data_IF_280380131654
#
_entry.id   IF_280380131654
#
_cell.length_a   1.000
_cell.length_b   1.000
_cell.length_c   1.000
_cell.angle_alpha   90.00
_cell.angle_beta   90.00
_cell.angle_gamma   90.00
#
_symmetry.space_group_name_H-M   'P 1'
#
loop_
_entity.id
_entity.type
_entity.pdbx_description
1 polymer ?
#
# COMPACT_ATOMS: atom_id res chain seq x y z
N UNK A 1 16.60 15.21 12.17
CA UNK A 1 15.87 16.41 11.48
C UNK A 1 14.98 16.97 12.49
N UNK A 2 15.00 18.13 13.15
CA UNK A 2 14.47 18.38 14.14
C UNK A 2 13.04 18.59 14.00
N UNK A 3 11.87 18.25 13.98
CA UNK A 3 10.79 18.95 13.24
C UNK A 3 10.46 19.71 14.10
N UNK A 4 10.37 20.99 13.43
CA UNK A 4 9.88 22.36 13.46
C UNK A 4 8.54 22.09 13.95
N UNK A 5 7.94 22.01 14.94
CA UNK A 5 6.44 22.02 15.14
C UNK A 5 5.81 23.37 14.32
N UNK A 6 5.10 22.98 13.68
CA UNK A 6 4.03 24.10 12.95
C UNK A 6 3.40 24.98 14.20
N UNK A 7 3.18 25.94 13.76
CA UNK A 7 2.65 26.63 14.84
C UNK A 7 1.09 26.19 14.73
N UNK A 8 0.73 26.07 16.11
CA UNK A 8 -0.84 25.59 16.69
C UNK A 8 -1.84 26.29 15.59
N UNK A 9 -2.14 26.02 14.53
CA UNK A 9 -3.02 25.93 14.26
C UNK A 9 -4.11 27.25 14.60
N UNK A 10 -4.73 28.67 14.51
CA UNK A 10 -5.30 29.29 15.30
C UNK A 10 -7.18 28.13 14.79
N UNK A 11 -6.85 27.74 13.85
CA UNK A 11 -7.95 26.98 12.97
C UNK A 11 -7.83 25.86 13.51
N UNK A 12 -9.52 25.42 14.43
CA UNK A 12 -9.34 23.87 14.92
C UNK A 12 -10.83 23.29 14.06
N UNK A 13 -10.38 22.25 14.16
CA UNK A 13 -11.76 21.20 13.46
C UNK A 13 -13.15 21.46 13.95
N UNK A 14 -13.34 21.86 15.38
CA UNK A 14 -14.48 22.63 16.45
C UNK A 14 -15.03 23.90 16.02
N UNK A 15 -13.85 24.44 15.18
CA UNK A 15 -14.80 25.83 14.72
C UNK A 15 -15.08 25.72 13.22
N UNK A 16 -14.58 24.73 12.89
CA UNK A 16 -15.38 24.71 11.26
C UNK A 16 -16.48 23.96 11.06
N UNK A 17 -16.29 22.61 11.96
CA UNK A 17 -17.71 22.77 12.38
C UNK A 17 -18.53 23.70 12.86
N UNK A 18 -18.46 24.16 13.82
CA UNK A 18 -19.64 25.12 14.30
C UNK A 18 -19.90 26.49 13.00
N UNK A 19 -18.73 26.69 12.23
CA UNK A 19 -19.22 27.44 11.01
C UNK A 19 -19.96 27.01 9.95
N UNK A 20 -19.93 25.89 9.63
CA UNK A 20 -20.57 25.27 8.79
C UNK A 20 -21.94 24.60 9.44
N UNK A 21 -22.33 24.62 10.48
CA UNK A 21 -23.24 24.46 11.33
C UNK A 21 -24.46 25.57 11.50
N UNK A 22 -23.51 26.38 11.44
CA UNK A 22 -24.13 28.00 11.94
C UNK A 22 -24.53 28.56 10.34
N UNK A 23 -24.28 27.84 9.03
CA UNK A 23 -24.63 28.73 7.96
C UNK A 23 -25.91 28.00 7.24
N UNK A 24 -26.78 28.63 6.54
CA UNK A 24 -28.25 28.64 5.85
C UNK A 24 -28.50 26.66 5.35
N UNK A 25 -29.30 26.05 5.59
CA UNK A 25 -29.65 25.23 5.03
C UNK A 25 -28.45 24.40 3.53
N UNK A 26 -28.85 25.14 2.56
CA UNK A 26 -27.96 24.79 1.59
C UNK A 26 -26.11 25.08 1.57
N UNK A 27 -25.56 26.48 2.27
CA UNK A 27 -24.99 26.13 2.85
C UNK A 27 -24.22 24.96 3.44
N UNK A 28 -24.65 24.77 4.53
CA UNK A 28 -24.54 23.57 5.35
C UNK A 28 -24.43 22.51 4.11
N UNK A 29 -25.22 22.19 3.19
CA UNK A 29 -24.89 20.94 2.32
C UNK A 29 -23.86 20.92 1.56
N UNK A 30 -23.43 22.16 0.81
CA UNK A 30 -22.74 22.93 -0.02
C UNK A 30 -21.14 22.85 0.80
N UNK A 31 -21.02 22.81 1.72
CA UNK A 31 -19.36 22.87 2.35
C UNK A 31 -19.40 21.50 2.48
N UNK A 32 -20.43 20.92 3.20
CA UNK A 32 -20.40 19.34 3.65
C UNK A 32 -20.35 18.77 2.42
N UNK A 33 -20.66 18.63 1.49
CA UNK A 33 -19.88 17.38 -0.23
C UNK A 33 -18.93 18.72 -0.63
N UNK A 34 -18.39 19.45 -0.81
CA UNK A 34 -17.32 19.93 -0.95
C UNK A 34 -16.37 19.32 -0.03
N UNK A 35 -16.41 18.70 1.15
CA UNK A 35 -15.56 18.58 2.11
C UNK A 35 -16.22 17.09 2.67
N UNK A 36 -16.59 16.31 1.51
CA UNK A 36 -17.13 15.10 1.77
C UNK A 36 -16.51 13.92 2.58
N UNK A 37 -14.87 14.17 2.13
CA UNK A 37 -13.76 13.08 3.15
C UNK A 37 -13.83 13.46 4.31
N UNK A 38 -14.31 14.25 4.82
CA UNK A 38 -14.24 14.57 6.38
C UNK A 38 -15.87 14.74 7.00
N UNK A 39 -16.80 15.06 6.44
CA UNK A 39 -18.26 15.72 6.62
C UNK A 39 -19.06 14.60 6.43
N UNK A 40 -20.23 14.38 6.62
CA UNK A 40 -21.04 13.57 6.21
C UNK A 40 -22.39 14.39 5.97
N UNK A 41 -23.33 14.08 5.24
CA UNK A 41 -24.17 14.65 4.92
C UNK A 41 -25.24 14.10 5.67
N UNK A 42 -26.31 14.72 6.71
CA UNK A 42 -27.38 14.05 7.52
C UNK A 42 -28.49 13.52 7.04
N UNK A 43 -29.72 13.30 7.63
CA UNK A 43 -30.98 12.60 6.67
C UNK A 43 -31.79 13.84 6.00
N UNK A 44 -32.05 14.78 7.04
CA UNK A 44 -32.64 16.41 6.70
C UNK A 44 -32.09 17.21 6.06
N UNK A 45 -30.69 16.91 5.58
CA UNK A 45 -29.91 17.67 4.32
C UNK A 45 -30.09 17.05 3.16
N UNK A 46 -30.14 16.04 3.03
CA UNK A 46 -30.43 14.66 1.74
C UNK A 46 -32.34 15.30 1.70
N UNK A 47 -32.89 15.14 2.77
CA UNK A 47 -34.56 15.57 2.77
C UNK A 47 -34.59 16.90 2.08
N UNK A 48 -34.01 17.97 2.54
CA UNK A 48 -33.93 19.06 1.91
C UNK A 48 -33.36 19.04 -0.06
N UNK A 49 -32.13 18.30 -0.04
CA UNK A 49 -31.64 17.74 -1.05
C UNK A 49 -32.74 17.42 -2.46
N UNK A 50 -33.38 16.79 -1.72
CA UNK A 50 -34.82 15.93 -2.60
C UNK A 50 -35.67 16.78 -3.29
N UNK A 51 -36.19 17.60 -1.70
CA UNK A 51 -37.19 19.04 -2.41
C UNK A 51 -36.29 20.07 -3.03
N UNK A 52 -35.43 20.84 -3.02
CA UNK A 52 -34.59 21.96 -3.81
C UNK A 52 -34.58 21.23 -5.29
N UNK A 53 -34.88 19.93 -5.81
CA UNK A 53 -34.39 19.47 -7.23
C UNK A 53 -35.21 20.57 -8.16
N UNK A 54 -34.79 20.72 -9.24
CA UNK A 54 -36.04 21.23 -10.34
C UNK A 54 -36.56 19.69 -10.78
N UNK A 55 -37.94 20.27 -10.84
CA UNK A 55 -38.80 19.14 -11.47
C UNK A 55 -38.89 19.19 -13.26
N UNK A 56 -37.84 18.04 -13.53
CA UNK A 56 -37.83 18.39 -15.38
C UNK A 56 -39.26 18.22 -15.75
N UNK A 57 -40.23 18.44 -15.30
CA UNK A 57 -41.45 18.61 -16.10
C UNK A 57 -41.58 20.05 -15.38
N UNK A 58 -41.09 20.84 -15.01
CA UNK A 58 -41.14 22.58 -15.09
C UNK A 58 -40.57 22.68 -15.96
N UNK A 59 -41.19 23.93 -16.69
CA UNK A 59 -39.96 24.84 -17.44
C UNK A 59 -39.88 25.89 -16.58
N UNK A 60 -38.78 26.30 -16.82
CA UNK A 60 -37.42 26.84 -15.67
C UNK A 60 -38.31 27.98 -14.90
N UNK A 61 -38.07 28.19 -13.47
CA UNK A 61 -38.78 28.92 -12.77
C UNK A 61 -40.29 28.77 -12.11
N UNK A 62 -41.45 27.65 -12.35
CA UNK A 62 -42.11 27.23 -11.85
C UNK A 62 -41.55 26.09 -11.01
N UNK A 63 -41.84 25.94 -9.61
CA UNK A 63 -41.89 25.11 -8.24
C UNK A 63 -42.79 24.41 -8.60
N UNK A 64 -43.24 23.19 -8.84
CA UNK A 64 -44.27 22.17 -8.20
C UNK A 64 -44.71 22.82 -7.25
N UNK A 65 -46.69 22.87 -7.02
CA UNK A 65 -47.08 23.36 -6.07
C UNK A 65 -47.21 22.33 -4.48
N UNK A 66 -47.03 20.93 -4.92
CA UNK A 66 -47.04 19.85 -4.10
C UNK A 66 -46.10 18.59 -4.78
N UNK A 67 -44.76 18.89 -4.21
CA UNK A 67 -43.52 18.16 -4.38
C UNK A 67 -43.75 17.22 -3.15
N UNK A 68 -44.18 16.00 -4.02
CA UNK A 68 -44.08 14.48 -3.08
C UNK A 68 -43.24 14.13 -2.97
N UNK A 69 -41.75 13.81 -1.76
CA UNK A 69 -41.02 13.07 -1.66
C UNK A 69 -40.99 11.97 -1.62
N UNK A 70 -40.48 11.31 -2.69
CA UNK A 70 -40.58 10.05 -3.00
C UNK A 70 -39.46 9.13 -2.17
N UNK A 71 -39.60 8.27 -1.54
CA UNK A 71 -39.00 7.34 -1.26
C UNK A 71 -37.62 6.88 -1.88
N UNK A 72 -37.70 6.36 -3.03
CA UNK A 72 -37.01 6.52 -4.38
C UNK A 72 -35.81 7.75 -4.54
N UNK A 73 -36.51 8.73 -4.45
CA UNK A 73 -35.73 10.35 -4.49
C UNK A 73 -34.72 9.83 -3.32
N UNK A 74 -35.25 9.41 -2.03
CA UNK A 74 -34.35 9.57 -1.28
C UNK A 74 -33.12 8.75 -1.25
N UNK A 75 -33.60 7.46 -1.60
CA UNK A 75 -32.57 6.36 -2.22
C UNK A 75 -31.70 6.63 -3.23
N UNK A 76 -32.10 7.44 -4.57
CA UNK A 76 -30.98 7.91 -5.17
C UNK A 76 -29.78 8.77 -4.81
N UNK A 77 -30.55 9.88 -3.97
CA UNK A 77 -29.43 11.04 -3.45
C UNK A 77 -28.37 9.95 -2.58
N UNK A 78 -29.44 9.52 -1.23
CA UNK A 78 -28.54 8.64 -0.50
C UNK A 78 -27.01 7.68 -1.47
N UNK A 79 -27.25 7.04 -2.42
CA UNK A 79 -26.85 6.24 -2.82
C UNK A 79 -25.81 6.53 -4.08
N UNK A 80 -26.06 8.22 -4.36
CA UNK A 80 -25.13 8.65 -4.99
C UNK A 80 -23.83 9.15 -4.40
N UNK A 81 -24.85 9.91 -2.96
CA UNK A 81 -23.58 10.22 -1.89
C UNK A 81 -22.82 9.59 -1.64
N UNK A 82 -23.60 8.16 -0.89
CA UNK A 82 -22.84 6.76 -0.32
C UNK A 82 -21.15 6.56 -1.16
N UNK A 83 -21.80 6.81 -2.93
CA UNK A 83 -20.74 6.33 -3.46
C UNK A 83 -19.52 7.01 -3.76
N UNK A 84 -20.12 8.65 -3.80
CA UNK A 84 -18.63 9.59 -3.66
C UNK A 84 -17.79 9.50 -2.56
N UNK A 85 -19.01 9.50 -1.37
CA UNK A 85 -18.36 9.10 -0.25
C UNK A 85 -17.26 8.39 -0.04
N UNK A 86 -17.82 7.25 0.07
CA UNK A 86 -16.70 6.10 -0.27
C UNK A 86 -15.56 6.09 -0.96
N UNK A 87 -15.74 6.47 -2.33
CA UNK A 87 -14.68 6.54 -3.01
C UNK A 87 -13.65 7.95 -2.77
N UNK A 88 -14.07 9.11 -1.98
CA UNK A 88 -12.65 10.38 -1.22
C UNK A 88 -12.48 9.36 0.05
N UNK A 89 -12.83 8.85 1.05
CA UNK A 89 -12.44 8.00 2.35
C UNK A 89 -11.78 7.16 1.73
N UNK A 90 -12.02 5.84 0.82
CA UNK A 90 -11.13 5.03 0.38
C UNK A 90 -9.45 5.55 0.20
N UNK A 91 -9.95 6.64 -0.96
CA UNK A 91 -8.59 7.17 -1.53
C UNK A 91 -7.58 7.94 -0.76
N UNK A 92 -8.50 8.28 0.45
CA UNK A 92 -8.03 8.90 2.08
C UNK A 92 -7.27 8.31 2.68
N UNK A 93 -7.89 7.01 2.89
CA UNK A 93 -7.13 5.86 3.93
C UNK A 93 -6.28 4.57 2.69
N UNK A 94 -5.97 4.85 1.56
CA UNK A 94 -5.10 4.06 0.60
C UNK A 94 -4.11 4.94 0.71
N UNK A 95 -4.26 6.24 0.55
CA UNK A 95 -2.81 6.72 0.63
C UNK A 95 -2.35 7.15 1.87
N UNK A 96 -3.04 7.24 2.82
CA UNK A 96 -2.27 7.19 4.03
C UNK A 96 -1.55 5.90 4.43
N UNK A 97 -2.16 4.66 4.24
CA UNK A 97 -1.59 3.47 4.78
C UNK A 97 -0.07 3.53 3.97
N UNK A 98 -0.51 3.92 2.65
CA UNK A 98 0.25 3.54 1.46
C UNK A 98 2.07 4.53 2.47
N UNK A 99 1.81 6.15 3.17
CA UNK A 99 2.58 6.83 3.62
C UNK A 99 3.42 5.89 4.90
N UNK A 100 2.37 5.34 5.58
CA UNK A 100 2.37 5.18 6.87
C UNK A 100 3.26 3.68 6.72
N UNK A 101 3.09 2.77 6.22
CA UNK A 101 3.51 1.38 5.67
C UNK A 101 4.88 1.73 5.22
N UNK A 102 4.89 2.53 4.10
CA UNK A 102 6.56 3.08 3.87
C UNK A 102 7.62 3.76 4.84
N UNK A 103 7.17 4.69 5.96
CA UNK A 103 7.67 4.86 6.36
C UNK A 103 7.97 4.17 7.26
N UNK A 104 6.97 3.19 8.07
CA UNK A 104 7.94 1.95 8.83
C UNK A 104 8.75 0.99 7.99
N UNK A 105 8.49 0.76 6.72
CA UNK A 105 9.47 0.23 6.18
C UNK A 105 11.06 0.37 6.28
N UNK A 106 11.01 1.94 5.87
CA UNK A 106 12.32 2.97 5.85
C UNK A 106 12.78 2.89 7.12
N UNK A 107 12.19 2.93 8.33
CA UNK A 107 12.83 3.15 9.56
C UNK A 107 13.03 1.75 10.07
N UNK A 108 12.52 0.41 9.75
CA UNK A 108 12.58 -0.62 9.82
C UNK A 108 14.02 -1.45 8.86
N UNK A 109 14.42 -0.74 8.03
CA UNK A 109 15.50 -1.10 7.02
C UNK A 109 16.71 -0.44 7.78
N UNK A 110 16.60 0.84 8.11
CA UNK A 110 17.48 1.97 9.10
C UNK A 110 17.83 0.84 10.50
N UNK A 111 16.83 0.52 11.18
CA UNK A 111 17.32 -0.28 12.26
C UNK A 111 17.89 -1.89 11.75
N UNK A 112 17.72 -1.89 11.11
CA UNK A 112 18.63 -3.85 10.44
C UNK A 112 19.53 -3.05 10.34
N UNK A 113 19.94 -1.88 9.34
CA UNK A 113 21.06 -1.64 8.84
C UNK A 113 22.04 -1.34 10.32
N UNK A 114 21.43 -0.42 11.43
CA UNK A 114 22.34 -0.17 12.41
C UNK A 114 22.78 -1.11 13.69
N UNK A 115 21.77 -2.61 13.17
CA UNK A 115 22.19 -3.78 13.83
C UNK A 115 23.31 -4.13 13.27
N UNK A 116 23.09 -4.55 12.11
CA UNK A 116 24.41 -5.11 11.00
C UNK A 116 25.57 -4.21 11.50
N UNK A 117 25.53 -2.72 11.12
CA UNK A 117 26.74 -2.28 11.83
C UNK A 117 27.19 -2.83 13.45
N UNK A 118 26.26 -2.76 13.86
CA UNK A 118 27.07 -2.75 15.96
C UNK A 118 27.57 -4.51 15.18
N UNK A 119 26.98 -5.20 14.80
CA UNK A 119 27.05 -6.52 14.70
C UNK A 119 28.71 -6.67 14.46
N UNK A 120 29.27 -5.73 13.03
CA UNK A 120 30.24 -5.79 12.70
C UNK A 120 31.44 -5.14 13.03
N UNK A 121 31.06 -4.81 14.05
CA UNK A 121 32.26 -4.19 15.02
C UNK A 121 32.15 -4.57 16.15
N UNK A 122 31.40 -5.46 16.86
CA UNK A 122 31.30 -5.78 17.71
C UNK A 122 32.04 -7.18 18.21
N UNK A 123 31.28 -7.94 16.59
CA UNK A 123 31.82 -9.79 16.71
C UNK A 123 32.94 -9.06 15.67
N UNK A 124 33.25 -8.51 14.73
CA UNK A 124 34.00 -8.83 13.90
C UNK A 124 35.20 -7.70 13.89
N UNK A 125 35.11 -6.95 14.59
CA UNK A 125 36.20 -5.76 15.07
C UNK A 125 36.31 -4.63 13.77
N UNK A 126 35.35 -4.75 12.76
CA UNK A 126 35.49 -4.05 11.80
C UNK A 126 35.58 -2.04 12.00
N UNK A 127 36.60 -1.74 11.30
CA UNK A 127 37.01 -0.38 11.87
C UNK A 127 36.11 1.01 11.07
N UNK A 128 35.94 1.51 12.06
CA UNK A 128 34.38 2.73 11.61
C UNK A 128 35.13 3.20 10.15
N UNK A 129 35.99 3.50 10.17
CA UNK A 129 36.13 4.20 8.35
C UNK A 129 36.14 2.83 7.35
N UNK A 130 36.44 1.77 7.35
CA UNK A 130 35.70 0.68 7.01
C UNK A 130 34.15 1.23 7.02
N UNK A 131 33.16 1.19 7.80
CA UNK A 131 32.17 1.03 7.66
C UNK A 131 31.38 2.00 7.17
N UNK A 132 32.25 3.31 7.40
CA UNK A 132 31.77 4.58 6.84
C UNK A 132 31.72 4.19 4.97
N UNK A 133 33.25 3.80 4.86
CA UNK A 133 33.30 3.50 3.27
C UNK A 133 32.12 2.25 2.23
N UNK A 134 32.10 1.56 3.14
CA UNK A 134 30.73 0.86 3.01
C UNK A 134 29.10 1.21 2.91
N UNK A 135 29.08 2.18 4.02
CA UNK A 135 28.21 3.11 3.41
C UNK A 135 27.79 4.13 2.54
N UNK A 136 29.04 4.43 1.89
CA UNK A 136 29.05 5.57 0.89
C UNK A 136 28.69 4.89 -0.28
N UNK A 137 29.35 3.58 -0.15
CA UNK A 137 29.47 2.61 -1.60
C UNK A 137 27.85 1.89 -1.70
N UNK A 138 27.12 1.88 -0.71
CA UNK A 138 25.80 0.93 -0.66
C UNK A 138 25.22 1.29 -1.76
N UNK A 139 25.13 2.60 -2.26
CA UNK A 139 24.31 3.13 -3.11
C UNK A 139 24.24 2.31 -4.82
N UNK A 140 25.66 2.06 -5.07
CA UNK A 140 26.29 1.62 -5.90
C UNK A 140 26.42 -0.17 -6.06
N UNK A 141 26.94 -1.07 -4.95
CA UNK A 141 26.37 -2.19 -4.86
C UNK A 141 25.54 -3.02 -5.35
N UNK A 142 25.62 -3.97 -6.21
CA UNK A 142 24.40 -4.96 -6.49
C UNK A 142 24.68 -6.19 -5.77
N UNK A 143 23.36 -6.33 -4.53
CA UNK A 143 23.85 -7.10 -3.78
C UNK A 143 24.09 -8.83 -4.72
N UNK A 144 23.44 -9.37 -5.94
CA UNK A 144 23.03 -10.70 -6.21
C UNK A 144 24.55 -10.89 -6.77
N UNK A 145 24.95 -10.49 -7.27
CA UNK A 145 26.63 -10.28 -7.95
C UNK A 145 27.41 -10.14 -6.81
N UNK A 146 27.52 -9.22 -5.69
CA UNK A 146 28.44 -9.86 -4.95
C UNK A 146 27.88 -10.76 -3.79
N UNK A 147 27.19 -11.41 -3.62
CA UNK A 147 27.00 -12.81 -2.79
C UNK A 147 27.13 -13.97 -3.48
N UNK A 148 27.00 -13.75 -5.15
CA UNK A 148 27.54 -14.60 -6.40
C UNK A 148 29.04 -14.91 -5.81
N UNK A 149 29.57 -14.05 -6.15
CA UNK A 149 31.07 -14.25 -5.81
C UNK A 149 31.74 -14.31 -4.64
N UNK A 150 30.97 -13.82 -3.43
CA UNK A 150 30.98 -14.55 -2.30
C UNK A 150 30.55 -15.90 -1.97
N UNK A 151 29.83 -16.89 -2.26
CA UNK A 151 29.29 -17.98 -2.48
C UNK A 151 30.32 -19.08 -3.70
N UNK A 152 31.04 -18.18 -4.72
CA UNK A 152 31.88 -18.70 -5.84
C UNK A 152 33.88 -18.82 -4.55
N UNK A 153 33.81 -17.92 -3.74
CA UNK A 153 34.76 -18.31 -2.96
C UNK A 153 34.98 -18.83 -1.67
N UNK A 154 33.54 -18.98 -1.10
CA UNK A 154 33.64 -19.55 -0.17
C UNK A 154 33.63 -21.38 -0.84
N UNK A 155 33.19 -21.61 -1.63
CA UNK A 155 32.60 -23.21 -2.83
C UNK A 155 34.03 -23.95 -3.50
N UNK A 156 35.09 -22.80 -3.73
CA UNK A 156 36.53 -23.03 -3.80
C UNK A 156 37.37 -22.24 -2.65
N UNK A 157 36.99 -22.84 -1.00
CA UNK A 157 37.99 -22.78 0.00
C UNK A 157 38.65 -21.72 0.09
N UNK A 158 38.37 -20.42 -0.57
CA UNK A 158 39.42 -19.64 -0.86
C UNK A 158 39.20 -18.25 0.75
N UNK A 159 38.13 -18.80 1.26
CA UNK A 159 37.68 -18.01 2.13
C UNK A 159 37.02 -18.83 3.99
N UNK A 160 37.10 -18.26 5.18
CA UNK A 160 36.86 -19.10 6.54
C UNK A 160 35.42 -18.87 6.47
N UNK A 161 34.69 -19.63 7.00
CA UNK A 161 33.70 -19.40 7.80
C UNK A 161 33.11 -17.87 8.14
N UNK A 162 34.28 -17.45 9.31
CA UNK A 162 34.17 -16.25 9.72
C UNK A 162 34.01 -15.25 8.74
N UNK A 163 35.18 -15.33 7.54
CA UNK A 163 35.10 -14.11 6.85
C UNK A 163 33.95 -14.19 5.57
N UNK A 164 33.29 -15.44 5.59
CA UNK A 164 32.11 -15.78 4.69
C UNK A 164 30.90 -14.68 5.14
N UNK A 165 30.91 -15.15 6.80
CA UNK A 165 29.72 -14.58 7.88
C UNK A 165 29.99 -13.01 7.20
N UNK A 166 30.84 -12.79 7.75
CA UNK A 166 31.62 -11.03 8.02
C UNK A 166 31.25 -9.87 6.50
N UNK A 167 31.55 -10.56 5.72
CA UNK A 167 31.51 -10.00 4.13
C UNK A 167 29.93 -9.73 3.78
N UNK A 168 29.26 -11.41 4.35
CA UNK A 168 27.63 -11.05 4.24
C UNK A 168 26.81 -10.62 4.55
N UNK A 169 27.40 -10.18 6.36
CA UNK A 169 27.10 -9.11 6.57
C UNK A 169 27.08 -7.96 6.33
N UNK A 170 28.19 -7.75 5.50
CA UNK A 170 28.46 -6.35 5.41
C UNK A 170 27.99 -6.01 3.84
N UNK A 171 27.79 -7.38 3.27
CA UNK A 171 26.45 -6.94 1.88
C UNK A 171 25.17 -6.52 2.26
N UNK A 172 24.74 -7.08 3.85
CA UNK A 172 23.50 -7.41 4.16
C UNK A 172 23.77 -5.64 4.45
N UNK A 173 24.17 -5.04 5.19
CA UNK A 173 24.07 -3.46 5.83
C UNK A 173 24.19 -2.63 4.25
N UNK A 174 24.80 -2.94 3.60
CA UNK A 174 24.66 -2.23 2.39
C UNK A 174 23.34 -2.18 1.76
N UNK A 175 22.47 -3.41 1.41
CA UNK A 175 21.57 -3.95 0.95
C UNK A 175 20.19 -2.96 1.88
N UNK A 176 20.30 -3.09 2.95
CA UNK A 176 19.53 -2.70 4.30
C UNK A 176 19.46 -1.13 3.83
N UNK A 177 20.63 -0.37 3.76
CA UNK A 177 20.57 1.06 3.52
C UNK A 177 19.62 1.60 2.29
N UNK A 178 20.28 0.96 1.38
CA UNK A 178 19.66 1.23 -0.04
C UNK A 178 18.20 0.85 -0.18
N UNK A 179 17.90 0.02 0.75
CA UNK A 179 16.83 -0.27 0.37
C UNK A 179 15.54 0.61 1.21
N UNK A 180 16.18 1.19 2.25
CA UNK A 180 16.04 2.39 3.36
C UNK A 180 15.78 3.75 2.26
N UNK A 181 16.65 3.86 1.30
CA UNK A 181 16.88 4.98 0.73
C UNK A 181 15.42 4.92 -0.31
N UNK A 182 15.60 3.56 -0.75
CA UNK A 182 14.15 3.50 -1.45
C UNK A 182 12.93 3.72 -1.02
N UNK A 183 12.48 3.25 0.08
CA UNK A 183 11.26 3.68 0.84
C UNK A 183 11.88 5.12 0.73
N UNK A 184 12.32 5.81 1.40
CA UNK A 184 12.30 7.07 1.33
C UNK A 184 12.05 8.18 0.24
N UNK A 185 12.66 7.17 -0.93
CA UNK A 185 12.08 7.96 -2.02
C UNK A 185 10.81 7.44 -2.31
N UNK A 186 10.09 6.46 -2.15
CA UNK A 186 8.85 6.61 -2.56
C UNK A 186 8.18 7.10 -1.37
N UNK A 187 8.19 7.43 -0.38
CA UNK A 187 7.24 7.78 0.84
C UNK A 187 6.99 9.47 0.18
N UNK A 188 8.37 10.11 -0.14
CA UNK A 188 8.18 11.84 -0.84
C UNK A 188 7.30 11.61 -1.75
N UNK A 189 7.24 10.48 -2.96
CA UNK A 189 6.22 10.62 -3.42
C UNK A 189 4.78 9.99 -3.37
N UNK A 190 4.82 9.26 -2.50
CA UNK A 190 3.30 9.10 -1.99
C UNK A 190 2.92 10.10 -0.92
N UNK A 191 3.60 10.44 -0.33
CA UNK A 191 3.22 12.06 0.87
C UNK A 191 2.86 13.25 -0.18
N UNK A 192 3.18 13.24 -1.32
CA UNK A 192 3.00 14.36 -2.74
C UNK A 192 1.40 13.93 -2.90
N UNK A 193 1.53 12.88 -3.39
CA UNK A 193 0.11 12.10 -4.03
C UNK A 193 -1.23 12.07 -2.48
N UNK A 194 -0.72 11.87 -1.48
CA UNK A 194 -1.57 12.24 -0.24
C UNK A 194 -1.99 13.56 -0.02
N UNK A 195 -1.12 14.28 -0.29
CA UNK A 195 -0.92 15.82 -0.19
C UNK A 195 -2.18 16.38 -1.49
N UNK A 196 -2.14 15.86 -2.17
CA UNK A 196 -3.20 16.49 -3.68
C UNK A 196 -4.29 15.63 -3.16
N UNK A 197 -4.56 14.60 -2.70
CA UNK A 197 -5.55 13.76 -2.43
C UNK A 197 -6.93 14.23 -0.64
N UNK A 198 -5.34 14.36 0.16
CA UNK A 198 -6.43 15.65 0.94
C UNK A 198 -6.82 17.04 0.89
N UNK A 199 -6.22 17.66 -0.39
CA UNK A 199 -6.69 19.17 -0.66
C UNK A 199 -7.44 18.97 -1.50
N UNK A 200 -8.10 17.86 -2.02
CA UNK A 200 -9.36 17.74 -3.29
C UNK A 200 -10.14 17.73 -2.69
N UNK A 201 -10.85 18.94 -2.86
CA UNK A 201 -12.67 18.94 -2.66
C UNK A 201 -13.31 18.17 -4.44
N UNK A 202 -14.58 17.29 -3.51
CA UNK A 202 -15.41 17.14 -4.62
C UNK A 202 -15.93 17.92 -5.58
N UNK A 203 -15.97 17.51 -6.77
CA UNK A 203 -15.85 18.64 -8.17
C UNK A 203 -17.08 18.55 -8.26
N UNK A 204 -17.30 19.99 -9.26
CA UNK A 204 -18.52 20.48 -9.40
C UNK A 204 -19.50 19.75 -10.22
N UNK A 205 -19.47 19.03 -11.08
CA UNK A 205 -20.06 17.59 -11.51
C UNK A 205 -20.55 16.81 -10.69
N UNK A 206 -19.59 16.40 -9.38
CA UNK A 206 -19.54 14.99 -8.83
C UNK A 206 -20.44 15.82 -8.02
N UNK A 207 -20.77 16.77 -6.91
CA UNK A 207 -21.49 17.81 -6.54
C UNK A 207 -23.41 17.86 -7.34
N UNK A 208 -22.99 18.57 -8.66
CA UNK A 208 -24.35 18.83 -9.31
C UNK A 208 -24.77 17.16 -9.72
N UNK A 209 -23.83 15.91 -9.73
CA UNK A 209 -24.83 14.87 -9.68
C UNK A 209 -25.48 14.25 -8.46
N UNK A 210 -24.79 14.45 -7.27
CA UNK A 210 -25.21 14.15 -6.48
C UNK A 210 -26.68 14.50 -5.57
N UNK A 211 -26.76 16.43 -5.98
CA UNK A 211 -27.93 16.97 -5.53
C UNK A 211 -28.86 17.39 -6.55
N UNK A 212 -28.40 17.21 -7.89
CA UNK A 212 -29.23 16.91 -9.00
C UNK A 212 -29.58 18.45 -8.97
N UNK A 213 -28.58 19.39 -9.26
CA UNK A 213 -29.07 20.69 -9.49
C UNK A 213 -28.52 20.91 -11.02
N UNK A 214 -28.43 22.01 -11.80
CA UNK A 214 -27.87 22.40 -12.78
C UNK A 214 -26.44 23.23 -12.65
N UNK A 215 -25.22 23.06 -13.29
CA UNK A 215 -24.25 23.75 -13.25
C UNK A 215 -23.75 25.03 -13.35
N UNK A 216 -24.82 25.48 -13.48
CA UNK A 216 -25.03 27.43 -13.05
C UNK A 216 -25.92 27.93 -12.23
N UNK A 217 -26.51 26.93 -11.86
CA UNK A 217 -27.38 26.82 -10.10
C UNK A 217 -26.36 26.56 -9.11
N UNK A 218 -25.41 25.71 -9.63
CA UNK A 218 -24.39 24.89 -8.64
C UNK A 218 -23.44 26.22 -8.32
N UNK A 219 -22.51 26.66 -9.64
CA UNK A 219 -21.22 27.40 -9.26
C UNK A 219 -21.97 28.45 -8.43
N UNK A 220 -23.02 29.72 -8.69
CA UNK A 220 -23.27 30.52 -8.32
C UNK A 220 -23.87 30.55 -6.83
N UNK A 221 -23.86 29.18 -6.57
CA UNK A 221 -24.62 28.76 -4.78
C UNK A 221 -23.06 28.43 -4.13
N UNK A 222 -21.83 27.87 -4.80
CA UNK A 222 -20.95 27.57 -4.39
C UNK A 222 -20.05 28.65 -4.00
N UNK A 223 -19.74 29.62 -4.98
CA UNK A 223 -19.06 31.29 -5.07
C UNK A 223 -19.71 31.62 -3.66
N UNK A 224 -21.58 31.58 -3.48
CA UNK A 224 -21.77 32.59 -2.26
C UNK A 224 -21.85 31.70 -1.32
N UNK A 225 -21.48 30.17 -0.90
CA UNK A 225 -21.20 29.91 0.50
C UNK A 225 -19.92 29.88 1.34
N UNK A 226 -19.16 29.46 -0.12
CA UNK A 226 -17.84 29.33 -0.06
C UNK A 226 -17.41 30.88 0.79
N UNK A 227 -17.50 31.50 0.31
CA UNK A 227 -17.41 33.32 0.31
C UNK A 227 -17.95 33.10 1.74
N UNK A 228 -19.03 33.28 1.99
CA UNK A 228 -20.15 33.01 3.81
C UNK A 228 -19.29 32.15 4.70
N UNK A 229 -18.94 31.14 4.27
CA UNK A 229 -17.67 30.12 4.98
C UNK A 229 -16.40 30.77 5.32
N UNK A 230 -15.97 31.52 4.38
CA UNK A 230 -14.43 31.86 4.53
C UNK A 230 -14.48 33.37 5.68
N UNK A 231 -15.36 33.98 5.16
CA UNK A 231 -15.86 35.32 6.30
C UNK A 231 -16.29 34.72 7.60
N UNK A 232 -17.20 33.77 7.78
CA UNK A 232 -17.47 33.19 9.20
C UNK A 232 -16.33 32.95 9.70
N UNK A 233 -14.96 32.12 8.92
CA UNK A 233 -13.69 31.88 9.89
C UNK A 233 -13.21 32.73 10.11
N UNK A 234 -12.97 33.54 9.40
CA UNK A 234 -11.98 35.09 9.23
C UNK A 234 -12.76 35.95 11.03
N UNK A 235 -13.82 35.78 10.65
CA UNK A 235 -14.76 36.62 11.79
C UNK A 235 -14.48 35.86 12.95
N UNK A 236 -14.58 34.09 13.84
CA UNK A 236 -14.24 33.64 14.16
C UNK A 236 -13.07 34.07 14.94
N UNK A 237 -11.96 34.00 14.32
CA UNK A 237 -10.34 33.72 14.16
C UNK A 237 -10.23 35.48 14.50
N UNK A 238 -10.62 36.43 14.21
CA UNK A 238 -10.73 37.83 14.84
C UNK A 238 -11.29 38.22 16.26
N UNK A 239 -11.94 37.36 16.50
CA UNK A 239 -12.68 37.06 17.98
C UNK A 239 -11.68 37.02 18.99
N UNK A 240 -10.71 36.06 18.84
CA UNK A 240 -10.00 34.83 19.65
C UNK A 240 -8.22 35.77 19.91
N UNK A 241 -8.21 36.35 18.31
CA UNK A 241 -6.40 36.55 18.51
C UNK A 241 -6.67 38.53 18.09
N UNK A 242 -4.94 38.75 18.71
CA UNK A 242 -5.08 40.23 17.73
C UNK A 242 -4.80 40.07 16.66
N UNK A 243 -5.14 40.28 15.54
CA UNK A 243 -5.12 40.45 13.93
C UNK A 243 -3.53 40.47 13.59
N UNK A 244 -3.39 39.30 13.02
CA UNK A 244 -2.87 38.90 12.16
C UNK A 244 -3.62 38.73 10.67
N UNK A 245 -3.85 39.33 9.54
CA UNK A 245 -4.40 39.25 8.66
C UNK A 245 -4.28 37.42 7.48
N UNK A 246 -4.76 36.78 8.23
CA UNK A 246 -4.54 35.76 7.32
C UNK A 246 -5.42 35.84 5.69
N UNK A 247 -4.84 35.70 4.90
CA UNK A 247 -5.67 35.80 3.82
C UNK A 247 -6.49 35.07 3.46
N UNK A 248 -7.78 34.81 3.17
CA UNK A 248 -8.76 34.19 2.94
C UNK A 248 -8.94 32.54 1.82
N UNK A 249 -7.47 33.18 1.12
CA UNK A 249 -7.27 31.72 0.44
C UNK A 249 -6.41 30.63 1.25
N UNK A 250 -5.51 31.39 2.28
CA UNK A 250 -4.81 30.94 3.13
C UNK A 250 -5.61 29.74 3.97
N UNK A 251 -6.75 30.40 4.62
CA UNK A 251 -7.74 30.09 5.43
C UNK A 251 -8.47 28.87 4.78
N UNK A 252 -8.83 28.87 3.34
CA UNK A 252 -9.27 27.45 2.68
C UNK A 252 -8.34 26.07 3.27
N UNK A 253 -7.23 26.58 2.59
CA UNK A 253 -6.09 25.63 2.52
C UNK A 253 -5.44 24.89 4.28
N UNK A 254 -5.67 26.01 5.14
CA UNK A 254 -5.85 25.78 6.36
C UNK A 254 -6.85 24.75 6.75
N UNK A 255 -8.00 24.92 6.10
CA UNK A 255 -9.13 24.38 6.74
C UNK A 255 -9.18 22.92 6.30
N UNK A 256 -8.13 22.55 4.96
CA UNK A 256 -7.98 21.23 4.53
C UNK A 256 -6.74 20.59 5.48
N UNK A 257 -6.10 21.17 6.02
CA UNK A 257 -5.04 20.63 6.71
C UNK A 257 -5.11 20.65 7.96
N UNK A 258 -5.90 21.34 8.26
CA UNK A 258 -6.58 20.88 9.82
C UNK A 258 -7.28 19.39 9.69
N UNK A 259 -8.68 19.56 8.56
CA UNK A 259 -9.37 18.15 8.62
C UNK A 259 -8.43 17.15 8.34
N UNK A 260 -7.48 17.02 7.41
CA UNK A 260 -6.19 15.53 7.50
C UNK A 260 -5.99 15.08 8.39
N UNK A 261 -5.58 16.15 9.71
CA UNK A 261 -4.99 15.49 10.85
C UNK A 261 -6.25 14.70 11.72
N UNK A 262 -7.24 14.74 11.24
CA UNK A 262 -8.30 14.07 12.13
C UNK A 262 -8.32 12.21 11.77
N UNK A 263 -8.09 11.23 12.39
CA UNK A 263 -8.37 10.46 12.19
C UNK A 263 -8.97 9.61 10.98
N UNK A 264 -8.41 8.80 10.68
CA UNK A 264 -9.42 7.79 9.52
C UNK A 264 -10.15 7.27 9.76
N UNK A 265 -11.50 7.23 9.56
CA UNK A 265 -11.85 6.01 9.27
C UNK A 265 -11.65 4.79 8.56
N UNK A 266 -11.60 3.32 9.52
CA UNK A 266 -10.62 2.43 8.66
C UNK A 266 -12.41 1.90 7.79
N UNK A 267 -11.66 1.60 5.96
CA UNK A 267 -13.15 0.46 5.48
C UNK A 267 -12.98 -0.90 5.81
N UNK A 268 -13.78 -1.47 6.11
CA UNK A 268 -13.57 -2.98 5.97
C UNK A 268 -13.19 -3.57 4.33
N UNK A 269 -12.33 -4.05 4.35
CA UNK A 269 -11.65 -4.66 3.21
C UNK A 269 -12.03 -6.01 2.90
N UNK A 270 -12.29 -6.59 1.76
CA UNK A 270 -12.30 -7.64 1.24
C UNK A 270 -10.85 -8.26 0.61
N UNK A 271 -10.16 -9.32 0.81
CA UNK A 271 -9.37 -9.84 -0.10
C UNK A 271 -10.12 -9.51 -1.51
N UNK A 272 -8.67 -9.45 -2.56
CA UNK A 272 -9.02 -8.92 -3.76
C UNK A 272 -8.29 -9.71 -5.07
N UNK A 273 -7.92 -10.86 -4.68
CA UNK A 273 -7.16 -11.75 -5.40
C UNK A 273 -5.89 -11.27 -6.15
N UNK A 274 -5.10 -10.56 -5.10
CA UNK A 274 -3.93 -10.21 -4.94
C UNK A 274 -2.95 -11.55 -4.62
N UNK A 275 -1.88 -11.69 -5.57
CA UNK A 275 -1.10 -13.51 -5.40
C UNK A 275 -2.20 -14.24 -5.33
N UNK A 276 -3.18 -14.27 -5.87
CA UNK A 276 -4.16 -15.44 -6.18
C UNK A 276 -4.70 -15.94 -4.93
N UNK A 277 -3.75 -16.68 -4.02
CA UNK A 277 -4.46 -16.35 -2.50
C UNK A 277 -4.23 -15.62 -1.43
N UNK A 278 -4.96 -15.18 -0.59
CA UNK A 278 -4.80 -14.50 0.80
C UNK A 278 -3.37 -15.16 1.78
N UNK A 279 -2.99 -16.42 1.72
CA UNK A 279 -1.82 -16.97 2.30
C UNK A 279 -0.52 -16.40 1.53
N UNK A 280 -0.85 -16.19 0.00
CA UNK A 280 0.47 -16.28 -1.17
C UNK A 280 0.60 -14.83 -0.92
N UNK A 281 -0.34 -14.21 -0.41
CA UNK A 281 0.10 -12.58 -0.33
C UNK A 281 0.61 -12.14 1.19
N UNK A 282 0.17 -13.20 2.01
CA UNK A 282 0.54 -12.57 3.90
C UNK A 282 2.46 -13.22 3.79
N UNK A 283 2.61 -14.43 2.90
CA UNK A 283 3.89 -14.68 2.69
C UNK A 283 4.63 -13.69 2.70
N UNK A 284 4.05 -13.13 1.42
CA UNK A 284 5.08 -12.40 0.62
C UNK A 284 5.27 -11.33 1.06
N UNK A 285 4.07 -10.51 1.54
CA UNK A 285 3.86 -9.12 2.51
C UNK A 285 5.49 -9.61 3.87
N UNK A 286 4.96 -10.75 4.39
CA UNK A 286 6.33 -11.16 5.68
C UNK A 286 7.60 -11.16 5.21
N UNK A 287 7.67 -11.99 3.81
CA UNK A 287 9.22 -12.00 2.86
C UNK A 287 9.60 -9.89 3.00
N UNK A 288 8.61 -9.41 2.32
CA UNK A 288 8.86 -7.97 2.09
C UNK A 288 8.90 -7.15 3.45
N UNK A 289 8.70 -7.40 4.16
CA UNK A 289 8.72 -6.92 5.76
C UNK A 289 10.17 -7.47 6.75
N UNK A 290 10.46 -8.54 6.34
CA UNK A 290 11.82 -9.17 6.52
C UNK A 290 13.26 -8.62 5.56
N UNK A 291 12.02 -8.22 4.94
CA UNK A 291 13.88 -7.89 3.78
C UNK A 291 14.21 -8.98 2.86
N UNK A 292 13.53 -10.47 2.81
CA UNK A 292 14.44 -11.68 1.89
C UNK A 292 13.49 -10.88 0.84
N UNK A 293 12.53 -10.57 0.57
CA UNK A 293 12.39 -10.53 -1.16
C UNK A 293 13.38 -9.77 -2.36
N UNK A 294 13.89 -10.66 -2.96
CA UNK A 294 14.72 -9.50 -4.13
C UNK A 294 14.17 -8.39 -4.66
N UNK A 295 14.85 -7.61 -5.09
CA UNK A 295 14.52 -6.56 -4.60
C UNK A 295 13.83 -5.68 -6.33
N UNK A 296 14.20 -6.73 -7.70
CA UNK A 296 13.30 -6.67 -8.74
C UNK A 296 11.76 -6.91 -8.66
N UNK A 297 11.43 -8.40 -7.44
CA UNK A 297 10.17 -8.87 -7.44
C UNK A 297 9.66 -7.47 -6.31
N UNK A 298 10.47 -7.44 -5.30
CA UNK A 298 9.95 -6.10 -4.19
C UNK A 298 9.47 -5.07 -5.27
N UNK A 299 9.91 -4.51 -6.18
CA UNK A 299 9.35 -3.60 -6.85
C UNK A 299 7.97 -3.68 -7.86
N UNK A 300 8.17 -4.71 -8.58
CA UNK A 300 7.26 -4.95 -9.05
C UNK A 300 5.73 -5.48 -8.12
N UNK A 301 5.71 -6.33 -7.04
CA UNK A 301 5.23 -6.21 -6.15
C UNK A 301 4.47 -4.77 -5.15
N UNK A 302 5.47 -4.00 -4.58
CA UNK A 302 4.84 -3.04 -4.58
C UNK A 302 4.12 -2.55 -5.72
N UNK A 303 4.95 -2.23 -6.69
CA UNK A 303 3.27 -1.80 -8.01
C UNK A 303 1.99 -1.98 -7.72
N UNK A 304 2.01 -3.54 -8.16
CA UNK A 304 0.79 -4.22 -7.54
C UNK A 304 -0.23 -3.98 -6.26
N UNK A 305 0.75 -4.60 -5.44
CA UNK A 305 -0.12 -3.72 -3.68
C UNK A 305 -0.03 -1.98 -4.21
N UNK A 306 0.13 -1.45 -4.50
CA UNK A 306 -0.45 0.25 -4.62
C UNK A 306 -1.51 0.21 -5.63
N UNK A 307 -1.40 -0.20 -7.01
CA UNK A 307 -2.08 0.13 -8.03
C UNK A 307 -3.09 -1.47 -8.34
N UNK A 308 -2.70 -2.37 -8.32
CA UNK A 308 -3.70 -3.45 -8.51
C UNK A 308 -3.17 -4.18 -9.15
N UNK A 309 -3.46 -5.68 -9.76
CA UNK A 309 -3.51 -6.15 -10.79
C UNK A 309 -4.57 -5.58 -12.10
N UNK A 310 -3.89 -5.23 -12.75
CA UNK A 310 -4.37 -4.30 -14.65
C UNK A 310 -5.24 -5.48 -15.19
N UNK A 311 -6.54 -5.45 -14.55
CA UNK A 311 -7.67 -6.01 -15.20
C UNK A 311 -8.62 -4.90 -16.06
N UNK A 312 -8.88 -4.65 -17.00
CA UNK A 312 -9.64 -3.68 -18.05
C UNK A 312 -11.13 -3.21 -17.44
N UNK A 313 -11.76 -3.32 -16.44
CA UNK A 313 -12.88 -3.03 -16.09
C UNK A 313 -13.36 -1.63 -15.90
N UNK A 314 -13.33 -1.00 -16.85
CA UNK A 314 -13.34 0.42 -17.06
C UNK A 314 -14.44 1.21 -15.84
N UNK A 315 -15.57 0.71 -14.96
CA UNK A 315 -16.12 0.95 -14.56
C UNK A 315 -16.85 0.45 -12.86
N UNK A 316 -15.86 -0.38 -12.76
CA UNK A 316 -15.63 -1.03 -11.10
C UNK A 316 -14.47 -0.94 -10.86
N UNK A 317 -13.79 -0.73 -9.88
CA UNK A 317 -12.74 -0.75 -9.28
C UNK A 317 -12.01 1.00 -9.15
N UNK A 318 -12.36 1.96 -8.23
CA UNK A 318 -11.22 3.10 -7.93
C UNK A 318 -10.21 3.27 -7.17
N UNK A 319 -10.20 1.67 -6.65
CA UNK A 319 -9.62 1.77 -5.01
C UNK A 319 -9.17 0.27 -4.91
N UNK A 320 -8.98 -0.56 -5.56
CA UNK A 320 -8.16 -1.89 -5.85
C UNK A 320 -7.04 -2.00 -4.41
N UNK A 321 -6.57 -2.78 -3.69
CA UNK A 321 -5.98 -3.10 -3.03
C UNK A 321 -6.07 -2.50 -1.10
N UNK A 322 -6.77 -2.19 -1.15
CA UNK A 322 -7.06 -1.59 0.63
C UNK A 322 -6.36 -3.03 1.32
N UNK A 323 -7.01 -4.04 0.94
CA UNK A 323 -6.96 -5.10 2.04
C UNK A 323 -4.93 -5.33 2.50
N UNK A 324 -4.64 -5.75 1.13
CA UNK A 324 -2.82 -5.69 1.35
C UNK A 324 -2.35 -4.83 1.90
N UNK A 325 -2.78 -3.58 1.80
CA UNK A 325 -1.93 -2.60 2.81
C UNK A 325 -2.25 -2.36 4.19
N UNK A 326 -3.84 -2.81 4.60
CA UNK A 326 -4.28 -3.35 6.01
C UNK A 326 -3.67 -4.72 6.47
N UNK A 327 -3.61 -5.73 5.72
CA UNK A 327 -2.08 -6.53 6.20
C UNK A 327 -1.30 -6.59 5.83
N UNK A 328 -0.43 -5.33 5.50
CA UNK A 328 1.20 -5.46 5.56
C UNK A 328 1.48 -3.88 6.70
N UNK A 329 -0.03 -3.76 7.22
CA UNK A 329 0.17 -2.55 8.22
C UNK A 329 0.60 -3.73 9.97
N UNK A 330 -0.60 -4.77 9.69
CA UNK A 330 -1.10 -5.43 10.66
C UNK A 330 0.31 -6.29 10.97
N UNK A 331 0.76 -6.86 10.14
CA UNK A 331 2.04 -7.66 9.93
C UNK A 331 3.40 -6.85 10.54
N UNK A 332 3.64 -5.32 9.68
CA UNK A 332 4.50 -4.38 10.52
C UNK A 332 4.33 -4.36 11.71
N UNK A 333 2.86 -4.18 12.53
CA UNK A 333 2.94 -4.39 14.32
C UNK A 333 3.13 -5.17 14.75
N UNK A 334 2.77 -6.34 14.37
CA UNK A 334 2.85 -7.84 15.33
C UNK A 334 4.49 -8.20 14.68
N UNK A 335 5.07 -7.91 13.95
CA UNK A 335 6.56 -8.33 13.72
C UNK A 335 7.35 -7.80 14.96
N UNK A 336 8.53 -8.48 15.25
CA UNK A 336 9.05 -8.34 16.80
C UNK A 336 10.05 -7.57 16.04
N UNK A 337 10.48 -6.43 16.88
CA UNK A 337 11.45 -5.36 16.30
C UNK A 337 12.82 -5.66 18.03
N UNK A 338 12.66 -6.42 18.56
CA UNK A 338 13.42 -6.42 19.28
C UNK A 338 15.08 -6.59 18.58
N UNK A 339 16.16 -5.68 19.50
CA UNK A 339 17.67 -5.87 18.67
C UNK A 339 18.00 -7.60 18.94
N UNK A 340 17.24 -8.19 19.33
CA UNK A 340 17.85 -9.71 19.82
C UNK A 340 16.87 -10.43 18.31
N UNK A 341 15.87 -10.40 17.78
CA UNK A 341 15.37 -11.21 17.24
C UNK A 341 15.81 -10.19 15.57
N UNK A 342 16.49 -9.02 15.89
CA UNK A 342 16.63 -8.65 14.79
C UNK A 342 18.25 -9.07 14.33
N UNK A 343 18.92 -9.64 15.58
CA UNK A 343 20.35 -10.06 15.65
C UNK A 343 20.31 -11.39 14.90
N UNK A 344 19.31 -12.35 15.45
CA UNK A 344 18.92 -13.12 15.03
C UNK A 344 19.00 -13.92 13.80
N UNK A 345 17.56 -13.19 13.39
CA UNK A 345 17.23 -12.87 11.28
C UNK A 345 19.08 -13.06 10.89
N UNK A 346 19.62 -11.71 11.45
CA UNK A 346 20.61 -11.07 10.26
C UNK A 346 21.51 -12.05 10.42
N UNK A 347 22.14 -12.49 11.47
CA UNK A 347 23.00 -13.64 11.83
C UNK A 347 22.91 -15.51 11.03
N UNK A 348 21.40 -15.40 11.02
CA UNK A 348 20.73 -16.71 10.36
C UNK A 348 21.46 -16.34 8.69
N UNK A 349 20.38 -15.00 8.59
CA UNK A 349 20.98 -14.71 6.61
C UNK A 349 22.04 -14.84 6.11
N UNK A 350 23.02 -14.60 7.44
CA UNK A 350 24.82 -14.46 6.80
C UNK A 350 25.13 -15.62 7.01
N UNK A 351 25.14 -16.73 7.70
CA UNK A 351 25.51 -17.77 7.75
C UNK A 351 26.10 -18.57 6.89
N UNK A 352 26.90 -19.24 7.00
CA UNK A 352 27.74 -19.98 5.41
C UNK A 352 26.53 -21.37 5.41
N UNK A 353 26.68 -20.76 3.67
CA UNK A 353 25.68 -22.29 2.89
C UNK A 353 26.21 -23.43 3.60
N UNK A 354 25.47 -24.37 3.84
CA UNK A 354 26.25 -25.91 3.87
C UNK A 354 26.77 -26.29 2.64
N UNK A 355 28.17 -26.54 2.34
CA UNK A 355 28.70 -27.24 1.59
C UNK A 355 28.21 -28.64 0.82
N UNK A 356 27.32 -28.68 0.15
CA UNK A 356 26.99 -30.09 -0.52
C UNK A 356 28.31 -31.07 0.23
N UNK A 357 27.88 -32.39 0.74
CA UNK A 357 29.45 -33.03 0.37
C UNK A 357 29.47 -33.52 -0.59
N UNK A 358 30.53 -33.54 -1.42
CA UNK A 358 31.29 -33.68 -2.70
C UNK A 358 31.37 -35.24 -2.10
N UNK A 359 30.90 -36.05 -1.84
CA UNK A 359 31.15 -37.16 -1.34
C UNK A 359 29.69 -38.29 -0.46
N UNK A 360 28.95 -37.89 -0.37
CA UNK A 360 27.79 -38.68 0.08
C UNK A 360 26.81 -38.74 -1.31
N UNK A 361 27.51 -39.47 -2.22
CA UNK A 361 27.22 -40.36 -2.96
C UNK A 361 26.59 -41.69 -2.25
N UNK A 362 25.79 -41.91 -1.28
CA UNK A 362 25.14 -43.31 -1.14
C UNK A 362 25.57 -43.78 -2.53
N UNK A 363 26.60 -45.17 -1.96
CA UNK A 363 27.20 -46.02 -3.01
C UNK A 363 26.26 -46.40 -3.76
N UNK A 364 25.96 -46.64 -4.81
CA UNK A 364 24.40 -47.43 -5.51
C UNK A 364 24.44 -48.11 -4.92
N UNK A 365 23.04 -48.36 -4.48
CA UNK A 365 22.29 -49.44 -3.80
C UNK A 365 22.35 -50.25 -4.63
N UNK A 366 22.82 -51.26 -4.78
CA UNK A 366 23.00 -52.20 -6.16
C UNK A 366 21.64 -52.64 -6.09
N UNK A 367 20.78 -52.45 -7.12
CA UNK A 367 19.51 -52.17 -7.59
C UNK A 367 18.81 -54.18 -7.07
N UNK A 368 17.98 -53.78 -6.01
CA UNK A 368 17.51 -55.35 -5.54
C UNK A 368 17.34 -55.89 -6.74
N UNK A 369 17.96 -57.66 -6.75
CA UNK A 369 17.59 -58.40 -7.76
C UNK A 369 15.92 -58.84 -7.54
N UNK A 370 15.39 -58.19 -7.77
CA UNK A 370 13.74 -58.59 -8.56
C UNK A 370 13.52 -59.85 -9.05
N UNK A 371 14.16 -60.89 -8.20
CA UNK A 371 13.42 -62.74 -8.79
C UNK A 371 12.04 -62.38 -9.32
N UNK A 372 11.77 -62.23 -10.52
CA UNK A 372 10.97 -62.58 -11.52
C UNK A 372 10.00 -63.80 -10.75
N UNK A 373 8.62 -63.42 -10.31
CA UNK A 373 7.87 -64.23 -10.03
C UNK A 373 7.56 -65.57 -10.95
N UNK A 374 7.42 -66.79 -10.67
CA UNK A 374 7.19 -67.77 -12.04
C UNK A 374 6.21 -67.16 -13.17
N UNK A 375 5.50 -66.81 -12.18
CA UNK A 375 4.06 -66.06 -13.66
C UNK A 375 4.49 -65.07 -14.32
N UNK A 376 5.34 -64.25 -13.61
CA UNK A 376 5.85 -63.02 -14.55
C UNK A 376 6.86 -63.73 -15.54
N UNK A 377 7.91 -64.50 -15.14
CA UNK A 377 8.78 -65.39 -16.12
C UNK A 377 7.70 -66.28 -17.42
N UNK A 378 6.62 -66.68 -17.06
CA UNK A 378 5.17 -67.18 -17.96
C UNK A 378 4.83 -66.28 -18.90
N UNK A 379 4.48 -65.29 -18.20
CA UNK A 379 3.85 -64.16 -19.57
C UNK A 379 4.87 -63.35 -20.19
N UNK A 380 6.01 -63.50 -19.59
CA UNK A 380 7.12 -63.10 -20.91
C UNK A 380 7.72 -64.23 -21.69
N UNK A 381 7.35 -65.13 -21.59
CA UNK A 381 7.44 -67.21 -22.53
C UNK A 381 6.30 -66.69 -23.45
N UNK A 382 5.09 -66.30 -22.94
CA UNK A 382 4.06 -66.33 -23.62
C UNK A 382 4.04 -65.22 -24.99
N UNK A 383 4.73 -64.23 -24.81
CA UNK A 383 4.68 -62.95 -25.19
C UNK A 383 5.87 -63.02 -25.91
N UNK A 384 6.87 -63.95 -26.14
CA UNK A 384 7.89 -64.19 -26.95
C UNK A 384 7.25 -65.28 -28.28
N UNK A 385 6.57 -64.65 -28.60
CA UNK A 385 5.98 -66.12 -29.81
C UNK A 385 6.50 -66.77 -30.52
N UNK A 386 5.92 -68.03 -30.49
CA UNK A 386 6.87 -69.19 -31.12
C UNK A 386 7.26 -68.92 -32.73
N UNK A 387 8.30 -69.28 -33.27
CA UNK A 387 8.65 -69.65 -34.64
C UNK A 387 9.07 -68.48 -35.34
N UNK A 388 9.88 -67.89 -35.53
CA UNK A 388 11.09 -68.48 -36.88
C UNK A 388 11.73 -68.86 -37.15
N UNK A 389 11.01 -69.93 -37.30
CA UNK A 389 11.51 -71.72 -37.52
C UNK A 389 11.69 -71.56 -39.25
N UNK A 390 12.97 -70.87 -39.77
CA UNK A 390 13.90 -71.05 -40.97
C UNK A 390 13.05 -72.39 -41.57
N UNK A 391 12.70 -72.95 -42.32
CA UNK A 391 13.08 -73.97 -43.66
C UNK A 391 12.92 -73.08 -45.04
N UNK A 392 13.54 -73.62 -46.14
CA UNK A 392 13.86 -72.56 -47.30
C UNK A 392 13.01 -73.76 -48.43
N UNK A 393 13.16 -72.77 -49.82
CA UNK A 393 13.39 -73.07 -50.81
C UNK A 393 11.69 -72.96 -51.45
N UNK A 394 11.82 -72.30 -52.71
CA UNK A 394 10.68 -72.44 -53.93
C UNK A 394 9.76 -73.24 -53.87
N UNK A 395 8.54 -72.72 -54.48
CA UNK A 395 8.27 -72.65 -55.68
C UNK A 395 6.19 -72.11 -55.51
N UNK A 396 6.19 -71.07 -56.69
CA UNK A 396 5.25 -70.95 -57.85
C UNK A 396 4.05 -69.73 -57.02
#
# INVERSE_FOLDING_TARGET
MTTIASPASLLTVEKIESVIAAMPMQGRIMLRLILLQYFDVTDEEILYIVADRPDPRCVAGTKPTNTTITKESIKVVTDRRNQYRRQVRLKRERTWLQCDSLRRLAQLREAFADRARTLLTERFSISADTLDTLRESARTVLPKPAIRLLEQRWDADEITAEDYQQQRLSIEFQTQLRMAEKYRKRLALAERERQSAISAPLQDHEIGHVWGIPAGSLASRKVKYLTQYLHALQATLQTDAAATATSPLDLWKETFSVLAEQPIERSLSTYDGLEKTESALIDKLTAMVWGNLAEEIEVKFWTSLVFGASSNAMHSEITRNLFGLQRLTTILNDMDRSPEAVDEELLKRTAPIAKREVGALEAPAEPPVKELSEMQAQILSSMRGDDASGRASDKW
#
